data_IF_447180064518
#
_entry.id   IF_447180064518
#
_cell.length_a   1.000
_cell.length_b   1.000
_cell.length_c   1.000
_cell.angle_alpha   90.00
_cell.angle_beta   90.00
_cell.angle_gamma   90.00
#
_symmetry.space_group_name_H-M   'P 1'
#
loop_
_entity.id
_entity.type
_entity.pdbx_description
1 polymer ?
#
# COMPACT_ATOMS: atom_id res chain seq x y z
N UNK A 1 -1.24 12.20 -14.49
CA UNK A 1 -2.76 12.20 -14.00
C UNK A 1 -2.57 11.15 -13.38
N UNK A 2 -2.22 9.86 -14.10
CA UNK A 2 -2.10 8.31 -13.34
C UNK A 2 -1.56 8.56 -11.74
N UNK A 3 -0.65 9.23 -11.70
CA UNK A 3 -0.16 9.04 -10.25
C UNK A 3 -1.27 10.00 -9.39
N UNK A 4 -1.72 11.07 -9.71
CA UNK A 4 -2.62 11.79 -8.83
C UNK A 4 -3.67 11.00 -8.52
N UNK A 5 -4.13 9.98 -9.63
CA UNK A 5 -5.60 9.35 -9.35
C UNK A 5 -4.94 8.04 -7.97
N UNK A 6 -4.44 7.59 -8.47
CA UNK A 6 -3.70 6.90 -7.77
C UNK A 6 -3.69 7.45 -6.08
N UNK A 7 -2.95 8.56 -5.83
CA UNK A 7 -2.77 9.12 -4.70
C UNK A 7 -4.42 9.23 -3.92
N UNK A 8 -5.47 9.92 -4.93
CA UNK A 8 -6.70 10.05 -4.23
C UNK A 8 -7.09 8.19 -3.60
N UNK A 9 -7.18 7.47 -4.47
CA UNK A 9 -7.21 6.26 -4.85
C UNK A 9 -6.73 5.57 -3.06
N UNK A 10 -5.85 5.46 -2.83
CA UNK A 10 -4.76 5.26 -1.47
C UNK A 10 -5.53 6.27 -0.49
N UNK A 11 -5.96 7.34 -0.67
CA UNK A 11 -6.30 8.14 0.39
C UNK A 11 -7.64 7.64 0.94
N UNK A 12 -8.46 7.83 -0.44
CA UNK A 12 -9.81 7.43 -0.07
C UNK A 12 -10.03 5.85 0.30
N UNK A 13 -9.11 4.83 0.37
CA UNK A 13 -9.17 3.58 0.86
C UNK A 13 -8.80 3.71 2.33
N UNK A 14 -7.65 4.71 2.52
CA UNK A 14 -7.08 4.55 3.61
C UNK A 14 -8.06 5.34 5.20
N UNK A 15 -8.98 5.98 4.69
CA UNK A 15 -10.15 6.86 5.16
C UNK A 15 -11.56 5.70 5.32
N UNK A 16 -11.61 4.99 4.51
CA UNK A 16 -12.69 3.69 4.66
C UNK A 16 -12.19 2.68 5.80
N UNK A 17 -10.94 2.84 6.16
CA UNK A 17 -10.37 1.55 7.03
C UNK A 17 -10.00 0.92 6.00
N UNK A 18 -9.16 0.59 4.61
CA UNK A 18 -8.86 -0.84 3.93
C UNK A 18 -7.50 -1.18 4.75
N UNK A 19 -6.35 -0.12 4.92
CA UNK A 19 -4.93 -0.56 5.23
C UNK A 19 -5.49 -1.31 6.57
N UNK A 20 -5.91 -0.54 8.18
CA UNK A 20 -6.22 -0.76 9.15
C UNK A 20 -6.90 -2.13 9.07
N UNK A 21 -8.13 -2.26 8.42
CA UNK A 21 -8.40 -3.94 7.93
C UNK A 21 -7.60 -4.87 7.72
N UNK A 22 -6.73 -4.81 6.76
CA UNK A 22 -5.70 -5.16 6.13
C UNK A 22 -4.43 -5.89 7.22
N UNK A 23 -4.22 -4.79 8.02
CA UNK A 23 -2.80 -4.67 8.86
C UNK A 23 -4.11 -6.15 10.24
N UNK A 24 -5.10 -5.47 10.75
CA UNK A 24 -5.35 -6.59 11.87
C UNK A 24 -5.72 -7.76 11.14
N UNK A 25 -6.08 -8.52 10.20
CA UNK A 25 -6.04 -9.56 9.29
C UNK A 25 -4.82 -10.24 9.40
N UNK A 26 -4.04 -9.67 9.06
CA UNK A 26 -2.09 -9.91 8.91
C UNK A 26 -1.97 -10.00 10.05
N UNK A 27 -1.94 -9.33 11.25
CA UNK A 27 -1.80 -9.57 12.78
C UNK A 27 -2.40 -10.98 13.12
N UNK A 28 -3.49 -10.88 12.74
CA UNK A 28 -4.77 -12.24 13.06
C UNK A 28 -3.46 -13.62 12.66
N UNK A 29 -3.58 -13.84 11.15
CA UNK A 29 -2.96 -14.77 10.52
C UNK A 29 -1.73 -15.02 11.39
N UNK A 30 -0.80 -14.29 11.75
CA UNK A 30 0.09 -14.11 12.34
C UNK A 30 0.22 -15.41 13.72
N UNK A 31 -1.14 -15.68 14.10
CA UNK A 31 -1.34 -16.77 15.12
C UNK A 31 -0.51 -16.12 16.35
N UNK A 32 -0.41 -15.35 16.94
CA UNK A 32 0.59 -14.76 18.24
C UNK A 32 1.93 -14.75 18.06
N UNK A 33 2.12 -15.06 16.75
CA UNK A 33 4.20 -14.87 16.38
C UNK A 33 4.52 -13.95 16.21
N UNK A 34 5.62 -13.25 16.64
CA UNK A 34 6.15 -11.96 15.87
C UNK A 34 6.91 -12.02 15.20
N UNK A 35 7.98 -13.30 14.91
CA UNK A 35 8.25 -13.41 13.59
C UNK A 35 7.74 -13.54 12.39
N UNK A 36 6.50 -13.96 12.00
CA UNK A 36 5.31 -14.29 11.46
C UNK A 36 4.61 -12.94 10.99
N UNK A 37 4.47 -12.07 12.31
CA UNK A 37 3.81 -10.73 12.11
C UNK A 37 4.41 -9.94 11.53
N UNK A 38 5.99 -10.00 11.64
CA UNK A 38 7.36 -9.35 11.21
C UNK A 38 7.13 -9.27 9.81
N UNK A 39 6.90 -10.67 9.03
CA UNK A 39 6.89 -11.04 7.52
C UNK A 39 6.23 -10.56 7.22
N UNK A 40 4.72 -10.95 7.54
CA UNK A 40 3.76 -10.26 7.18
C UNK A 40 3.43 -9.26 6.92
N UNK A 41 3.52 -8.43 7.67
CA UNK A 41 3.78 -6.39 7.59
C UNK A 41 4.51 -6.33 6.21
N UNK A 42 5.76 -6.87 6.68
CA UNK A 42 7.04 -6.65 5.40
C UNK A 42 5.87 -7.07 3.76
N UNK A 43 5.68 -8.16 3.90
CA UNK A 43 4.53 -8.75 2.53
C UNK A 43 3.26 -7.56 2.39
N UNK A 44 2.69 -7.24 3.46
CA UNK A 44 1.94 -6.23 3.36
C UNK A 44 2.15 -4.92 2.93
N UNK A 45 3.27 -4.38 3.06
CA UNK A 45 4.01 -3.24 2.91
C UNK A 45 4.55 -3.37 1.51
N UNK A 46 4.96 -4.48 0.91
CA UNK A 46 5.39 -5.07 -0.37
C UNK A 46 3.89 -4.65 -1.50
N UNK A 47 3.30 -5.36 -1.21
CA UNK A 47 1.99 -5.67 -1.74
C UNK A 47 1.17 -3.68 -1.96
N UNK A 48 1.54 -3.25 -1.00
CA UNK A 48 0.62 -1.99 -0.92
C UNK A 48 1.56 -0.68 -1.58
N UNK A 49 2.61 -1.35 -1.64
CA UNK A 49 3.50 -0.19 -2.23
C UNK A 49 3.70 -0.31 -3.73
N UNK A 50 3.83 -1.62 -4.11
CA UNK A 50 3.13 -2.48 -5.46
C UNK A 50 2.10 -1.75 -6.02
N UNK A 51 0.79 -0.97 -5.56
CA UNK A 51 -0.27 -1.17 -5.88
C UNK A 51 -0.43 0.39 -5.83
N UNK A 52 -0.18 1.50 -4.82
CA UNK A 52 -0.35 2.81 -4.67
C UNK A 52 0.51 4.01 -4.31
N UNK A 53 1.63 3.41 -5.20
CA UNK A 53 3.29 4.33 -4.53
C UNK A 53 3.60 4.34 -3.29
N UNK A 54 5.08 4.07 -3.48
CA UNK A 54 5.80 4.29 -2.47
C UNK A 54 5.57 5.14 -1.28
N UNK A 55 5.29 6.51 -1.43
CA UNK A 55 5.18 7.29 -0.60
C UNK A 55 4.02 6.98 0.18
N UNK A 56 2.91 6.68 -0.50
CA UNK A 56 1.62 6.72 -0.24
C UNK A 56 1.55 5.37 0.95
N UNK A 57 2.17 4.41 0.19
CA UNK A 57 2.57 3.19 1.48
C UNK A 57 3.11 3.34 2.42
N UNK A 58 4.25 4.13 2.68
CA UNK A 58 5.02 4.43 3.53
C UNK A 58 4.42 5.28 4.71
N UNK A 59 3.63 6.33 4.18
CA UNK A 59 2.80 7.69 4.93
C UNK A 59 1.50 6.66 5.70
N UNK A 60 0.95 5.97 4.97
CA UNK A 60 -0.15 5.34 5.61
C UNK A 60 -0.24 3.92 6.05
N UNK A 61 1.06 3.28 6.25
CA UNK A 61 0.70 1.72 6.67
C UNK A 61 2.03 2.36 7.89
N UNK A 62 2.63 3.05 7.77
CA UNK A 62 3.88 3.21 9.66
C UNK A 62 3.20 3.60 10.70
N UNK A 63 1.70 4.92 10.79
CA UNK A 63 0.98 5.03 11.47
C UNK A 63 0.39 3.91 12.19
N UNK A 64 -0.36 3.10 10.94
CA UNK A 64 -1.01 1.86 11.12
C UNK A 64 -0.33 0.82 11.72
N UNK A 65 0.27 0.55 11.57
CA UNK A 65 1.54 -0.42 12.39
C UNK A 65 2.07 0.43 13.38
N UNK A 66 2.37 1.19 13.87
CA UNK A 66 3.07 2.18 15.15
C UNK A 66 1.68 1.80 15.80
N UNK A 67 0.81 2.18 15.58
CA UNK A 67 -0.40 2.21 16.41
C UNK A 67 -0.57 0.68 16.93
N UNK A 68 -0.28 -0.45 16.04
CA UNK A 68 -0.93 -1.59 16.10
C UNK A 68 0.35 -2.17 17.24
N UNK A 69 1.83 -1.66 17.37
CA UNK A 69 3.06 -2.05 18.08
C UNK A 69 2.86 -1.42 19.25
N UNK A 70 2.21 -0.45 19.59
CA UNK A 70 1.98 0.29 20.61
C UNK A 70 1.04 -0.34 21.43
N UNK A 71 -0.17 -1.18 20.90
CA UNK A 71 -1.06 -1.20 21.19
C UNK A 71 -0.88 -3.15 21.98
N UNK A 72 0.37 -3.66 21.22
CA UNK A 72 0.88 -4.84 21.38
C UNK A 72 2.22 -4.73 22.69
N UNK A 73 2.08 -3.52 22.91
CA UNK A 73 3.81 -3.11 23.65
C UNK A 73 4.74 -3.54 23.61
N UNK A 74 5.05 -3.68 22.38
CA UNK A 74 6.45 -4.13 22.02
C UNK A 74 7.58 -3.06 21.97
N UNK A 75 8.80 -3.62 22.78
CA UNK A 75 9.64 -2.78 22.87
C UNK A 75 10.25 -2.00 21.86
N UNK A 76 11.04 -1.16 22.36
CA UNK A 76 11.38 -0.52 21.35
C UNK A 76 12.37 -0.35 20.16
N UNK A 77 13.40 -1.65 20.42
CA UNK A 77 13.95 -2.16 19.29
C UNK A 77 13.06 -3.10 18.66
N UNK A 78 12.18 -3.38 18.98
CA UNK A 78 10.85 -4.50 18.24
C UNK A 78 10.69 -3.43 17.49
N UNK A 79 9.87 -1.92 17.70
CA UNK A 79 9.48 -1.08 17.60
C UNK A 79 10.09 -0.69 16.21
N UNK A 80 11.60 -0.37 16.53
CA UNK A 80 12.50 0.12 14.95
C UNK A 80 12.92 -0.86 14.15
N UNK A 81 13.04 -2.09 14.59
CA UNK A 81 12.87 -3.19 13.29
C UNK A 81 11.27 -3.54 12.22
N UNK A 82 10.31 -2.60 12.98
CA UNK A 82 8.88 -2.56 11.98
C UNK A 82 9.32 -1.49 11.00
N UNK A 83 9.45 -0.30 11.70
CA UNK A 83 9.56 0.95 11.38
C UNK A 83 10.74 0.43 10.14
N UNK A 84 12.09 0.44 10.39
CA UNK A 84 12.98 -0.08 9.46
C UNK A 84 12.43 -0.85 7.89
N UNK A 85 12.00 -1.61 8.27
CA UNK A 85 11.08 -2.67 7.27
C UNK A 85 10.12 -2.26 6.78
N UNK A 86 8.98 -1.28 7.59
CA UNK A 86 8.11 -0.49 6.51
C UNK A 86 8.99 0.43 5.51
N UNK A 87 9.97 0.93 6.08
CA UNK A 87 10.61 1.86 5.13
C UNK A 87 11.08 1.64 3.59
N UNK A 88 12.01 0.00 4.17
CA UNK A 88 13.12 -0.32 3.18
C UNK A 88 12.19 -1.15 2.00
N UNK A 89 10.79 -1.46 2.74
CA UNK A 89 9.79 -2.13 1.89
C UNK A 89 9.07 -1.57 0.91
N UNK A 90 8.51 -0.43 1.69
CA UNK A 90 7.91 0.75 0.50
C UNK A 90 8.70 0.87 -0.39
N UNK A 91 10.18 1.04 -0.16
CA UNK A 91 10.84 1.39 -1.45
C UNK A 91 11.20 0.12 -2.64
N UNK A 92 11.66 -0.97 -2.13
CA UNK A 92 11.65 -2.51 -2.78
C UNK A 92 10.29 -2.43 -3.07
N UNK A 93 9.22 -2.52 -2.65
CA UNK A 93 8.04 -2.96 -3.33
C UNK A 93 7.58 -2.48 -4.18
N UNK A 94 7.83 -1.30 -4.78
CA UNK A 94 7.70 -0.10 -5.62
C UNK A 94 8.01 -0.73 -7.46
N UNK A 95 9.05 -0.97 -6.88
CA UNK A 95 9.87 -2.11 -8.61
C UNK A 95 8.68 -2.35 -9.20
N UNK A 96 8.20 -3.44 -9.01
CA UNK A 96 7.42 -4.17 -10.19
C UNK A 96 6.89 -3.62 -11.39
N UNK A 97 5.71 -2.50 -10.60
CA UNK A 97 4.67 -2.02 -11.74
C UNK A 97 5.13 -0.60 -11.68
N UNK A 98 5.03 0.11 -12.95
CA UNK A 98 5.09 1.00 -13.78
C UNK A 98 4.49 2.26 -12.48
N UNK A 99 3.05 2.03 -12.19
CA UNK A 99 2.65 2.95 -11.38
C UNK A 99 2.85 3.00 -10.17
N UNK A 100 3.96 2.11 -9.11
CA UNK A 100 4.21 1.97 -8.14
C UNK A 100 5.26 3.13 -7.70
N UNK A 101 5.99 3.75 -8.44
CA UNK A 101 6.60 4.90 -8.06
C UNK A 101 6.87 5.82 -9.10
N UNK A 102 6.60 7.31 -8.78
CA UNK A 102 7.27 8.02 -9.75
C UNK A 102 8.52 7.79 -10.97
N UNK A 103 9.41 7.56 -10.25
CA UNK A 103 10.79 7.28 -10.95
C UNK A 103 10.57 5.84 -12.21
N UNK A 104 9.49 5.29 -11.61
CA UNK A 104 9.20 3.87 -13.04
C UNK A 104 8.06 4.85 -14.02
N UNK A 105 7.91 5.66 -13.65
CA UNK A 105 6.07 6.29 -14.53
C UNK A 105 7.45 7.31 -15.63
N UNK A 106 8.08 8.23 -14.93
CA UNK A 106 8.93 8.62 -15.90
C UNK A 106 10.25 8.11 -16.66
N UNK A 107 10.67 6.56 -16.09
CA UNK A 107 11.62 6.11 -17.09
C UNK A 107 10.73 5.68 -17.79
N UNK A 108 9.36 4.84 -17.76
CA UNK A 108 8.58 3.99 -18.83
C UNK A 108 8.50 5.11 -20.16
N UNK A 109 7.63 6.22 -19.19
CA UNK A 109 7.43 7.40 -20.26
C UNK A 109 8.78 7.41 -21.40
N UNK A 110 9.75 7.92 -20.83
CA UNK A 110 10.72 8.50 -21.33
C UNK A 110 12.04 7.35 -22.46
N UNK A 111 11.66 6.43 -22.13
CA UNK A 111 11.97 4.78 -23.24
C UNK A 111 10.69 4.60 -23.93
N UNK A 112 9.49 4.97 -23.75
CA UNK A 112 8.27 4.25 -24.23
C UNK A 112 8.20 2.92 -23.85
N UNK A 113 8.42 2.64 -22.47
CA UNK A 113 7.52 1.08 -22.45
C UNK A 113 6.40 0.80 -22.04
N UNK A 114 5.81 -0.30 -22.59
CA UNK A 114 4.68 -0.23 -22.15
C UNK A 114 4.41 -1.31 -20.71
N UNK A 115 3.33 -1.04 -20.04
CA UNK A 115 2.96 -1.45 -18.43
C UNK A 115 3.49 -2.91 -18.69
N UNK A 116 2.69 -3.62 -19.61
CA UNK A 116 3.21 -5.09 -19.34
C UNK A 116 4.09 -5.30 -19.86
N UNK A 117 5.22 -5.02 -20.65
CA UNK A 117 6.68 -5.65 -20.90
C UNK A 117 7.27 -4.51 -19.86
N UNK A 118 7.36 -3.83 -18.94
CA UNK A 118 7.95 -3.42 -17.88
C UNK A 118 7.96 -4.27 -16.71
N UNK A 119 6.25 -4.44 -16.38
CA UNK A 119 6.09 -5.67 -15.43
C UNK A 119 6.86 -7.12 -15.22
N UNK A 120 6.30 -7.59 -16.84
CA UNK A 120 7.33 -8.81 -17.30
C UNK A 120 8.57 -9.21 -16.72
N UNK A 121 9.50 -8.28 -16.85
CA UNK A 121 11.02 -7.57 -16.27
C UNK A 121 11.11 -7.70 -14.91
N UNK A 122 10.15 -6.67 -14.40
CA UNK A 122 10.65 -6.08 -12.64
C UNK A 122 9.42 -6.93 -12.20
N UNK A 123 8.73 -7.29 -12.42
CA UNK A 123 8.06 -8.22 -11.25
C UNK A 123 8.64 -9.81 -10.97
N UNK A 124 9.62 -9.98 -11.48
CA UNK A 124 10.45 -10.94 -11.29
C UNK A 124 11.40 -10.39 -10.26
N UNK A 125 12.26 -9.34 -10.27
CA UNK A 125 12.96 -8.48 -9.94
C UNK A 125 12.62 -7.96 -8.61
N UNK A 126 11.28 -7.38 -8.76
CA UNK A 126 10.91 -6.96 -7.57
C UNK A 126 10.58 -8.11 -6.25
N UNK A 127 10.17 -9.17 -6.71
CA UNK A 127 10.04 -10.38 -5.86
C UNK A 127 11.11 -10.66 -5.43
N UNK A 128 12.54 -10.82 -6.24
CA UNK A 128 14.09 -11.10 -5.78
C UNK A 128 14.28 -10.46 -4.70
N UNK A 129 14.12 -8.94 -4.95
CA UNK A 129 14.31 -8.03 -4.06
C UNK A 129 13.35 -7.91 -2.69
N UNK A 130 12.60 -8.21 -2.73
CA UNK A 130 11.83 -8.40 -1.74
C UNK A 130 11.68 -9.35 -0.70
N UNK A 131 12.00 -10.51 -1.45
CA UNK A 131 12.37 -11.63 -0.85
C UNK A 131 13.88 -11.31 -0.29
N UNK A 132 14.41 -10.45 -0.77
CA UNK A 132 16.03 -10.34 0.03
C UNK A 132 15.92 -9.39 0.96
N UNK A 133 15.45 -8.71 0.58
CA UNK A 133 15.30 -7.10 1.66
C UNK A 133 14.81 -7.40 3.01
N UNK A 134 13.33 -8.60 3.06
CA UNK A 134 12.92 -9.90 3.95
C UNK A 134 13.77 -10.55 4.79
N UNK A 135 14.80 -11.09 3.62
CA UNK A 135 15.38 -12.46 4.55
C UNK A 135 16.76 -10.94 5.52
N UNK A 136 17.15 -10.16 4.87
CA UNK A 136 18.07 -9.42 5.22
C UNK A 136 17.72 -8.61 6.57
N UNK A 137 16.62 -8.12 6.83
CA UNK A 137 15.83 -7.71 7.89
C UNK A 137 15.89 -8.24 8.94
N UNK A 138 14.94 -9.35 8.32
CA UNK A 138 14.17 -10.45 9.06
C UNK A 138 15.98 -10.81 10.50
N UNK A 139 16.83 -11.48 9.47
CA UNK A 139 17.99 -11.81 10.26
C UNK A 139 18.75 -11.04 10.66
N UNK A 140 19.02 -9.21 10.92
CA UNK A 140 19.25 -8.42 11.17
C UNK A 140 18.97 -8.31 12.50
N UNK A 141 17.84 -8.24 12.23
CA UNK A 141 16.42 -7.61 13.36
C UNK A 141 15.82 -9.25 14.32
N UNK A 142 16.00 -10.35 14.03
CA UNK A 142 15.54 -11.79 14.73
C UNK A 142 15.41 -11.58 16.10
N UNK A 143 16.19 -11.32 16.70
CA UNK A 143 17.00 -11.26 18.03
C UNK A 143 16.32 -9.85 18.19
N UNK A 144 15.61 -9.29 18.17
CA UNK A 144 14.82 -8.02 18.60
C UNK A 144 13.54 -8.01 18.24
N UNK A 145 12.76 -8.89 17.47
CA UNK A 145 11.72 -9.62 17.39
C UNK A 145 11.08 -10.26 18.14
N UNK A 146 9.58 -10.02 18.87
CA UNK A 146 9.31 -10.68 20.57
C UNK A 146 8.85 -11.93 19.66
N UNK A 147 9.22 -13.30 20.56
CA UNK A 147 8.70 -14.73 20.35
C UNK A 147 6.93 -14.74 20.05
N UNK A 148 6.63 -14.11 20.60
CA UNK A 148 5.21 -13.83 20.99
C UNK A 148 4.37 -12.95 21.62
N UNK A 149 3.16 -12.73 21.20
CA UNK A 149 2.02 -11.52 21.23
C UNK A 149 0.69 -11.94 21.89
N UNK A 150 -0.53 -11.33 22.18
CA UNK A 150 -1.19 -11.48 22.84
C UNK A 150 -2.36 -11.20 21.76
N UNK A 151 -3.09 -11.84 20.83
CA UNK A 151 -4.20 -11.34 20.05
C UNK A 151 -4.88 -10.67 20.49
N UNK A 152 -5.73 -10.89 22.21
CA UNK A 152 -6.88 -10.24 22.46
C UNK A 152 -6.53 -8.50 22.79
N UNK A 153 -4.94 -8.04 22.53
CA UNK A 153 -4.66 -6.49 22.60
C UNK A 153 -5.58 -5.81 21.14
N UNK A 154 -5.74 -6.82 20.44
CA UNK A 154 -6.15 -6.41 18.90
C UNK A 154 -7.17 -6.06 18.84
N UNK A 155 -7.92 -5.32 18.15
CA UNK A 155 -9.19 -4.58 17.59
C UNK A 155 -9.64 -5.70 16.69
N UNK A 156 -10.75 -5.72 16.39
CA UNK A 156 -11.66 -6.89 16.00
C UNK A 156 -11.31 -5.82 14.43
N UNK A 157 -10.99 -6.74 13.52
CA UNK A 157 -10.88 -6.05 12.17
C UNK A 157 -12.14 -5.30 11.78
N UNK A 158 -13.36 -5.99 11.65
CA UNK A 158 -14.74 -5.54 11.44
C UNK A 158 -14.64 -3.59 12.01
N UNK A 159 -14.02 -3.04 12.99
CA UNK A 159 -14.09 -2.08 13.44
C UNK A 159 -12.90 -1.01 13.30
N UNK A 160 -12.26 -1.60 12.25
CA UNK A 160 -11.50 -0.61 11.10
C UNK A 160 -12.12 -0.01 10.44
N UNK A 161 -13.27 -0.75 9.78
CA UNK A 161 -14.42 0.01 8.57
C UNK A 161 -15.01 0.83 8.91
N UNK A 162 -14.63 1.90 8.37
CA UNK A 162 -15.23 3.75 9.01
C UNK A 162 -16.33 3.53 7.77
N UNK A 163 -16.83 3.06 6.52
CA UNK A 163 -17.43 3.75 5.43
C UNK A 163 -17.60 2.15 4.69
N UNK A 164 -18.32 1.52 4.96
CA UNK A 164 -18.41 -0.07 4.02
C UNK A 164 -18.76 -0.08 2.76
N UNK A 165 -19.25 0.94 2.16
CA UNK A 165 -19.67 1.50 0.74
C UNK A 165 -18.65 1.75 0.07
N UNK A 166 -17.83 2.40 0.34
CA UNK A 166 -16.14 2.91 -0.20
C UNK A 166 -15.39 1.73 -0.14
N UNK A 167 -15.45 0.97 1.16
CA UNK A 167 -14.75 -0.30 1.26
C UNK A 167 -14.73 -1.41 0.29
N UNK A 168 -15.96 -1.58 0.04
CA UNK A 168 -16.43 -2.58 -0.94
C UNK A 168 -15.97 -2.07 -2.74
N UNK A 169 -16.35 -0.78 -2.73
CA UNK A 169 -16.36 -0.03 -3.92
C UNK A 169 -14.63 0.31 -4.49
N UNK A 170 -13.66 0.30 -3.22
CA UNK A 170 -12.47 0.26 -2.80
C UNK A 170 -12.03 -0.75 -3.48
N UNK A 171 -12.17 -1.98 -3.03
CA UNK A 171 -11.86 -3.47 -3.34
C UNK A 171 -12.02 -3.60 -4.55
N UNK A 172 -12.99 -3.40 -4.87
CA UNK A 172 -13.64 -3.51 -6.45
C UNK A 172 -12.51 -2.64 -7.84
N UNK A 173 -12.61 -1.31 -6.86
CA UNK A 173 -11.74 -0.15 -7.65
C UNK A 173 -10.14 -0.56 -7.81
N UNK A 174 -9.65 -1.66 -6.87
CA UNK A 174 -8.55 -2.36 -6.86
C UNK A 174 -8.46 -3.35 -7.50
N UNK A 175 -9.17 -4.24 -8.02
CA UNK A 175 -9.69 -4.95 -9.10
C UNK A 175 -9.04 -4.93 -10.20
N UNK A 176 -10.42 -3.31 -10.48
CA UNK A 176 -10.41 -2.91 -11.78
C UNK A 176 -9.44 -2.09 -12.07
N UNK A 177 -8.12 -1.34 -11.21
CA UNK A 177 -7.20 -1.18 -11.80
C UNK A 177 -6.28 -2.10 -12.20
N UNK A 178 -6.09 -2.85 -11.39
CA UNK A 178 -4.86 -4.17 -11.93
C UNK A 178 -5.48 -4.54 -13.54
N UNK A 179 -6.36 -5.47 -13.37
CA UNK A 179 -7.41 -5.58 -14.47
C UNK A 179 -7.27 -5.30 -15.76
N UNK A 180 -7.55 -3.46 -15.11
CA UNK A 180 -7.42 -2.69 -16.21
C UNK A 180 -6.03 -1.91 -16.81
N UNK A 181 -4.87 -2.35 -16.17
CA UNK A 181 -3.81 -2.09 -16.51
C UNK A 181 -3.07 -2.82 -17.50
N UNK A 182 -3.67 -4.01 -17.32
CA UNK A 182 -3.08 -5.72 -17.73
C UNK A 182 -3.86 -5.85 -19.21
N UNK A 183 -5.03 -5.28 -19.41
CA UNK A 183 -6.16 -5.61 -19.96
C UNK A 183 -6.58 -4.59 -21.15
N UNK A 184 -6.63 -3.35 -20.59
CA UNK A 184 -6.59 -1.70 -21.55
C UNK A 184 -5.50 -1.36 -22.49
N UNK A 185 -4.47 -1.88 -21.39
CA UNK A 185 -3.22 -0.71 -21.73
C UNK A 185 -2.83 -1.54 -23.25
N UNK A 186 -2.77 -2.90 -23.25
CA UNK A 186 -2.36 -3.44 -24.98
C UNK A 186 -3.48 -2.98 -25.52
N UNK A 187 -4.63 -2.16 -25.39
CA UNK A 187 -5.76 -2.24 -26.21
C UNK A 187 -6.03 -0.78 -26.83
N UNK A 188 -4.42 -0.19 -26.28
CA UNK A 188 -3.96 1.37 -26.84
C UNK A 188 -4.85 2.26 -25.75
N UNK A 189 -5.34 1.93 -24.11
CA UNK A 189 -5.89 3.03 -23.58
C UNK A 189 -5.08 3.51 -22.20
N UNK A 190 -4.64 4.78 -22.49
CA UNK A 190 -3.82 4.97 -21.48
C UNK A 190 -3.82 4.34 -19.96
N UNK A 191 -3.33 4.21 -19.40
CA UNK A 191 -2.90 3.83 -17.42
C UNK A 191 -3.54 4.87 -17.04
N UNK A 192 -3.34 6.86 -17.51
CA UNK A 192 -3.94 7.17 -16.92
C UNK A 192 -5.73 7.67 -16.66
N UNK A 193 -5.73 7.06 -18.07
CA UNK A 193 -7.40 6.90 -18.38
C UNK A 193 -8.20 6.00 -16.73
N UNK A 194 -7.72 4.71 -17.36
CA UNK A 194 -7.92 3.75 -16.32
C UNK A 194 -8.22 4.05 -14.87
N UNK A 195 -6.91 4.39 -14.46
CA UNK A 195 -6.64 5.28 -13.15
C UNK A 195 -7.75 6.27 -12.91
N UNK A 196 -7.82 7.09 -13.75
CA UNK A 196 -8.74 8.41 -13.37
C UNK A 196 -10.26 7.40 -13.29
N UNK A 197 -10.47 6.83 -14.22
CA UNK A 197 -11.79 6.48 -13.89
C UNK A 197 -12.43 5.73 -12.57
N UNK A 198 -11.27 5.03 -12.26
CA UNK A 198 -11.60 4.34 -11.15
C UNK A 198 -11.77 5.40 -9.82
N UNK A 199 -10.75 6.58 -10.04
CA UNK A 199 -10.40 6.95 -9.14
C UNK A 199 -12.07 8.24 -9.08
N UNK A 200 -12.00 8.83 -10.21
CA UNK A 200 -13.84 9.16 -10.21
C UNK A 200 -15.24 8.56 -9.64
N UNK A 201 -15.01 6.80 -10.15
CA UNK A 201 -15.92 6.24 -9.53
C UNK A 201 -15.97 6.27 -8.11
N UNK A 202 -14.70 5.72 -7.19
CA UNK A 202 -14.59 5.59 -5.69
C UNK A 202 -15.00 7.20 -5.09
N UNK A 203 -14.42 8.48 -5.51
CA UNK A 203 -14.30 9.50 -5.31
C UNK A 203 -16.31 9.96 -4.93
N UNK A 204 -16.95 9.46 -5.84
CA UNK A 204 -18.03 9.91 -6.31
C UNK A 204 -19.20 8.75 -5.17
N UNK A 205 -18.45 7.38 -4.92
CA UNK A 205 -19.49 6.48 -3.82
C UNK A 205 -19.20 7.64 -2.22
N UNK A 206 -17.97 7.74 -2.06
CA UNK A 206 -17.40 8.26 -0.62
C UNK A 206 -17.94 9.83 -1.16
N UNK A 207 -18.13 10.70 -1.70
CA UNK A 207 -18.69 11.96 -1.67
C UNK A 207 -20.36 11.72 -1.34
N UNK A 208 -21.03 10.25 -2.05
CA UNK A 208 -22.29 10.30 -1.52
C UNK A 208 -22.47 10.06 -0.20
N UNK A 209 -21.68 8.95 0.40
CA UNK A 209 -21.70 8.79 1.89
C UNK A 209 -21.64 9.77 2.91
N UNK A 210 -20.85 11.23 2.65
CA UNK A 210 -21.01 11.91 3.79
C UNK A 210 -20.08 11.61 4.78
N UNK A 211 -19.62 10.09 4.87
CA UNK A 211 -18.86 9.67 5.92
C UNK A 211 -17.22 9.63 6.28
N UNK A 212 -16.94 10.31 4.78
CA UNK A 212 -15.52 10.51 4.53
C UNK A 212 -15.54 12.05 4.37
N UNK A 213 -14.28 12.80 4.86
CA UNK A 213 -14.70 14.19 4.23
C UNK A 213 -13.56 13.98 2.91
N UNK A 214 -14.03 14.46 1.97
CA UNK A 214 -13.27 14.40 0.18
C UNK A 214 -12.02 15.50 0.62
N UNK A 215 -12.92 16.45 0.87
CA UNK A 215 -12.22 17.97 0.66
C UNK A 215 -10.75 17.37 2.19
N UNK A 216 -11.07 16.75 2.97
CA UNK A 216 -9.86 16.69 3.79
C UNK A 216 -8.90 15.92 3.06
N UNK A 217 -9.53 14.86 2.30
CA UNK A 217 -8.30 13.57 1.56
C UNK A 217 -7.87 14.93 0.39
N UNK A 218 -8.39 15.47 -0.29
CA UNK A 218 -7.80 16.35 -1.23
C UNK A 218 -6.82 16.92 -0.69
N UNK A 219 -6.71 17.89 0.51
CA UNK A 219 -5.92 18.90 1.15
C UNK A 219 -4.82 18.20 1.78
N UNK A 220 -4.86 16.98 2.35
CA UNK A 220 -3.51 16.21 2.92
C UNK A 220 -2.87 15.27 1.76
N UNK A 221 -3.36 15.26 0.53
CA UNK A 221 -2.52 14.80 -0.54
C UNK A 221 -1.49 15.37 -0.64
N UNK A 222 -0.18 14.55 -1.05
CA UNK A 222 1.52 15.29 -0.89
C UNK A 222 1.13 15.92 -2.31
N UNK A 223 0.86 17.04 -2.61
CA UNK A 223 0.72 17.44 -3.88
C UNK A 223 1.92 18.42 -4.63
N UNK A 224 2.93 18.29 -3.28
CA UNK A 224 4.57 18.70 -3.73
C UNK A 224 5.38 17.88 -4.42
N UNK A 225 4.97 16.53 -4.43
CA UNK A 225 5.61 15.33 -5.37
C UNK A 225 4.85 15.25 -6.93
N UNK A 226 3.63 16.11 -6.70
CA UNK A 226 2.82 16.23 -7.76
C UNK A 226 3.65 17.45 -8.73
N UNK A 227 3.61 18.35 -7.84
CA UNK A 227 4.22 19.26 -8.77
C UNK A 227 5.88 18.66 -8.71
N UNK A 228 6.71 18.16 -8.33
CA UNK A 228 7.95 18.29 -8.83
C UNK A 228 7.81 16.97 -9.76
N UNK A 229 6.53 15.88 -10.41
CA UNK A 229 6.75 15.05 -11.33
C UNK A 229 5.71 16.14 -12.49
N UNK A 230 6.09 17.05 -12.30
CA UNK A 230 5.32 17.96 -13.90
C UNK A 230 6.83 18.87 -14.27
#
# INVERSE_FOLDING_TARGET
>A
ATFIAIIVISLLLDEAGFFEWAALHVARWSKGSGYRLFAFIVLLGAAVSALFANDGAALILTPIVMSMLLALRFSPAATLAFVMAAGFIADTGSLPLVVSNLVNIVSADYFGLGFADYASVMVPVGLASVATTLLVLFLFFRRDLPQRYALEALRAPETAIHDRATFIVGAWTLLGLLVGFFVLEPLGVPVSVVAAACAAILFAVAAKGHKISTRRVLREAPWHVVVFSL
#
